data_IF_312809734223
#
_entry.id   IF_312809734223
#
_cell.length_a   1.000
_cell.length_b   1.000
_cell.length_c   1.000
_cell.angle_alpha   90.00
_cell.angle_beta   90.00
_cell.angle_gamma   90.00
#
_symmetry.space_group_name_H-M   'P 1'
#
loop_
_entity.id
_entity.type
_entity.pdbx_description
1 polymer ?
#
# COMPACT_ATOMS: atom_id res chain seq x y z
N UNK A 1 -14.38 -5.81 -20.56
CA UNK A 1 -14.74 -7.15 -19.86
C UNK A 1 -14.19 -6.90 -18.25
N UNK A 2 -14.54 -6.99 -17.19
CA UNK A 2 -14.23 -6.59 -15.75
C UNK A 2 -13.25 -7.09 -15.17
N UNK A 3 -12.26 -5.93 -14.76
CA UNK A 3 -10.94 -6.78 -14.36
C UNK A 3 -10.57 -8.09 -13.47
N UNK A 4 -11.70 -7.43 -12.49
CA UNK A 4 -11.70 -8.67 -11.33
C UNK A 4 -12.44 -10.12 -11.63
N UNK A 5 -13.52 -9.89 -12.59
CA UNK A 5 -13.91 -11.48 -13.44
C UNK A 5 -12.77 -12.17 -14.18
N UNK A 6 -12.39 -11.45 -14.71
CA UNK A 6 -10.94 -12.06 -15.26
C UNK A 6 -10.16 -12.76 -14.61
N UNK A 7 -9.48 -11.98 -13.46
CA UNK A 7 -8.82 -12.35 -12.27
C UNK A 7 -9.55 -13.67 -11.66
N UNK A 8 -10.61 -13.89 -11.30
CA UNK A 8 -11.58 -15.01 -10.76
C UNK A 8 -11.50 -16.24 -11.67
N UNK A 9 -11.62 -15.59 -13.37
CA UNK A 9 -11.93 -16.87 -13.95
C UNK A 9 -10.65 -17.52 -14.59
N UNK A 10 -10.19 -16.49 -15.46
CA UNK A 10 -8.17 -16.87 -15.66
C UNK A 10 -7.35 -16.74 -14.94
N UNK A 11 -6.92 -16.35 -13.46
CA UNK A 11 -5.86 -16.10 -13.37
C UNK A 11 -5.72 -16.87 -11.63
N UNK A 12 -6.79 -16.77 -10.96
CA UNK A 12 -6.84 -17.38 -9.89
C UNK A 12 -6.96 -18.82 -9.50
N UNK A 13 -7.76 -20.01 -10.27
CA UNK A 13 -7.27 -20.71 -10.84
C UNK A 13 -6.30 -21.32 -11.24
N UNK A 14 -4.71 -20.75 -11.51
CA UNK A 14 -3.78 -21.37 -11.71
C UNK A 14 -3.01 -20.67 -10.86
N UNK A 15 -3.66 -19.93 -9.60
CA UNK A 15 -2.49 -19.77 -8.79
C UNK A 15 -2.30 -20.78 -7.86
N UNK A 16 -0.63 -20.87 -7.70
CA UNK A 16 -0.71 -22.07 -6.13
C UNK A 16 -1.69 -20.59 -5.08
N UNK A 17 -1.76 -21.65 -4.27
CA UNK A 17 -2.34 -21.19 -2.74
C UNK A 17 -1.45 -19.87 -2.63
N UNK A 18 -2.30 -18.71 -2.47
CA UNK A 18 -1.45 -17.76 -1.30
C UNK A 18 -1.13 -18.12 -0.55
N UNK A 19 -0.43 -17.48 0.21
CA UNK A 19 0.21 -17.32 1.51
C UNK A 19 -0.43 -17.04 2.73
N UNK A 20 -1.72 -17.29 2.56
CA UNK A 20 -3.39 -16.69 3.34
C UNK A 20 -3.52 -17.65 4.66
N UNK A 21 -2.02 -18.53 4.86
CA UNK A 21 -2.18 -19.46 6.71
C UNK A 21 -1.70 -18.10 7.04
N UNK A 22 -0.92 -16.93 7.01
CA UNK A 22 -0.68 -16.18 7.81
C UNK A 22 -2.09 -14.73 8.36
N UNK A 23 -2.74 -15.17 7.43
CA UNK A 23 -4.47 -14.28 7.00
C UNK A 23 -5.12 -14.97 7.09
N UNK A 24 -5.55 -16.10 8.18
CA UNK A 24 -6.62 -17.07 8.15
C UNK A 24 -7.99 -16.22 7.69
N UNK A 25 -8.39 -15.31 8.35
CA UNK A 25 -9.65 -14.15 8.62
C UNK A 25 -9.51 -13.79 6.81
N UNK A 26 -8.99 -13.79 5.82
CA UNK A 26 -8.61 -13.19 4.44
C UNK A 26 -8.98 -14.72 3.50
N UNK A 27 -9.80 -14.23 2.47
CA UNK A 27 -9.77 -14.97 1.36
C UNK A 27 -10.39 -13.85 0.36
N UNK A 28 -9.17 -14.80 -0.97
CA UNK A 28 -9.35 -14.01 -2.49
C UNK A 28 -10.97 -14.78 -3.07
N UNK A 29 -11.31 -15.76 -2.83
CA UNK A 29 -12.51 -16.33 -2.90
C UNK A 29 -14.37 -15.26 -2.03
N UNK A 30 -14.96 -15.32 -2.48
CA UNK A 30 -16.56 -15.32 -1.61
C UNK A 30 -16.82 -16.43 -1.34
N UNK A 31 -17.12 -16.76 -0.46
CA UNK A 31 -17.54 -18.19 0.40
C UNK A 31 -18.93 -17.58 1.45
N UNK A 32 -19.56 -18.59 1.97
CA UNK A 32 -20.61 -18.72 3.18
C UNK A 32 -19.70 -17.93 4.46
N UNK A 33 -19.96 -16.97 5.11
CA UNK A 33 -19.48 -16.36 6.08
C UNK A 33 -18.29 -15.77 5.70
N UNK A 34 -18.06 -15.49 4.56
CA UNK A 34 -17.14 -14.44 4.24
C UNK A 34 -18.14 -12.93 3.68
N UNK A 35 -17.28 -12.06 3.80
CA UNK A 35 -18.25 -10.57 3.72
C UNK A 35 -16.62 -9.86 2.72
N UNK A 36 -16.90 -8.89 1.79
CA UNK A 36 -16.00 -8.15 1.32
C UNK A 36 -15.40 -7.08 2.00
N UNK A 37 -14.09 -7.20 2.10
CA UNK A 37 -13.56 -6.02 2.79
C UNK A 37 -13.79 -4.56 2.63
N UNK A 38 -14.46 -4.28 1.61
CA UNK A 38 -15.32 -2.73 1.17
C UNK A 38 -16.10 -2.54 2.09
N UNK A 39 -16.62 -4.18 3.29
CA UNK A 39 -17.95 -3.77 3.58
C UNK A 39 -17.83 -3.63 4.80
N UNK A 40 -16.33 -3.89 5.56
CA UNK A 40 -15.69 -3.82 7.22
C UNK A 40 -15.32 -2.32 7.40
N UNK A 41 -15.53 -2.05 8.56
CA UNK A 41 -15.09 -0.41 9.15
C UNK A 41 -13.69 -1.27 9.30
N UNK A 42 -12.55 -0.24 8.25
CA UNK A 42 -10.98 -0.22 7.89
C UNK A 42 -10.98 0.76 7.95
N UNK A 43 -9.41 1.17 8.83
CA UNK A 43 -9.24 2.79 9.35
C UNK A 43 -7.48 2.47 8.12
N UNK A 44 -7.43 3.17 7.01
CA UNK A 44 -6.35 3.17 6.40
C UNK A 44 -5.31 4.09 6.64
N UNK A 45 -4.24 3.67 6.72
CA UNK A 45 -2.54 5.28 7.16
C UNK A 45 -1.98 5.26 6.25
N UNK A 46 -2.22 6.64 5.54
CA UNK A 46 -1.58 6.87 4.59
C UNK A 46 -0.40 7.63 4.69
N UNK A 47 1.01 7.47 4.63
CA UNK A 47 2.14 8.60 4.80
C UNK A 47 3.38 8.64 4.02
N UNK A 48 3.64 9.85 3.77
CA UNK A 48 4.87 10.01 2.63
C UNK A 48 5.94 9.17 3.60
N UNK A 49 7.05 8.35 2.92
CA UNK A 49 8.28 8.02 3.49
C UNK A 49 8.98 8.58 4.88
N UNK A 50 9.24 8.31 5.88
CA UNK A 50 10.16 8.77 6.74
C UNK A 50 9.21 9.66 7.30
N UNK A 51 7.62 9.67 7.82
CA UNK A 51 6.81 10.36 8.49
C UNK A 51 6.49 9.16 9.97
N UNK A 52 7.31 8.42 10.24
CA UNK A 52 6.71 7.55 11.02
C UNK A 52 5.84 6.75 11.19
N UNK A 53 4.85 6.36 9.96
CA UNK A 53 4.00 5.41 10.01
C UNK A 53 4.04 4.20 10.55
N UNK A 54 5.14 3.53 10.19
CA UNK A 54 5.27 1.96 11.36
C UNK A 54 5.56 2.12 12.29
N UNK A 55 6.31 3.26 13.09
CA UNK A 55 6.27 3.65 14.52
C UNK A 55 4.81 3.19 15.17
N UNK A 56 3.98 4.34 14.11
CA UNK A 56 2.47 4.83 14.74
C UNK A 56 1.65 3.37 14.78
N UNK A 57 1.50 2.53 13.72
CA UNK A 57 0.78 1.85 13.08
C UNK A 57 1.15 0.88 14.25
N UNK A 58 2.28 0.31 14.98
CA UNK A 58 2.68 -0.50 16.12
C UNK A 58 2.32 -0.21 17.08
N UNK A 59 2.26 1.25 17.64
CA UNK A 59 1.89 1.71 18.65
C UNK A 59 0.09 2.02 18.81
N UNK A 60 0.20 2.17 17.86
CA UNK A 60 -1.84 1.93 17.92
C UNK A 60 -2.53 0.48 17.84
N UNK A 61 -1.72 -0.18 16.74
CA UNK A 61 -2.15 -1.66 16.96
C UNK A 61 -2.10 -2.20 18.45
N UNK A 62 -0.50 -2.18 19.20
CA UNK A 62 -0.62 -2.42 20.49
C UNK A 62 -1.54 -1.53 21.42
N UNK A 63 -2.03 -0.93 21.67
CA UNK A 63 -2.86 0.63 21.93
C UNK A 63 -4.96 -0.28 21.98
N UNK A 64 -4.94 -0.57 20.84
CA UNK A 64 -6.06 -1.38 20.38
C UNK A 64 -6.14 -3.43 20.45
N UNK A 65 -5.29 -3.84 21.58
CA UNK A 65 -5.23 -4.84 22.39
C UNK A 65 -4.51 -5.49 21.15
N UNK A 66 -3.76 -5.21 20.09
CA UNK A 66 -3.55 -6.38 19.09
C UNK A 66 -4.23 -6.61 17.90
N UNK A 67 -5.57 -6.05 18.37
CA UNK A 67 -5.98 -7.20 17.22
C UNK A 67 -6.54 -6.99 15.80
N UNK A 68 -5.42 -5.76 15.16
CA UNK A 68 -6.00 -5.21 14.17
C UNK A 68 -5.34 -5.34 13.07
N UNK A 69 -3.73 -5.24 13.57
CA UNK A 69 -2.71 -4.93 12.49
C UNK A 69 -2.29 -6.27 12.22
N UNK A 70 -1.91 -6.46 11.06
CA UNK A 70 -2.10 -8.38 10.54
C UNK A 70 -2.85 -8.99 10.19
N UNK A 71 -4.15 -8.28 10.71
CA UNK A 71 -5.73 -8.86 10.01
C UNK A 71 -5.48 -9.14 9.00
N UNK A 72 -5.16 -8.10 7.66
CA UNK A 72 -5.40 -7.80 6.75
C UNK A 72 -3.69 -7.59 5.64
N UNK A 73 -3.54 -8.05 4.54
CA UNK A 73 -2.31 -8.04 4.31
C UNK A 73 -1.81 -6.78 3.67
N UNK A 74 -0.76 -6.87 3.60
CA UNK A 74 -0.04 -5.27 3.55
C UNK A 74 -0.21 -5.50 1.92
N UNK A 75 0.18 -3.93 1.54
CA UNK A 75 -0.05 -3.78 -0.25
C UNK A 75 0.98 -4.84 -0.86
N UNK A 76 2.06 -4.96 -0.52
CA UNK A 76 2.71 -6.13 -1.11
C UNK A 76 2.68 -7.55 -1.11
N UNK A 77 1.59 -8.03 -0.39
CA UNK A 77 0.75 -9.23 -0.55
C UNK A 77 -0.09 -9.06 -1.33
N UNK A 78 -0.84 -8.09 -1.29
CA UNK A 78 -1.79 -7.44 -2.00
C UNK A 78 -1.59 -7.24 -3.71
N UNK A 79 -0.20 -7.20 -3.81
CA UNK A 79 -0.08 -7.31 -5.10
C UNK A 79 0.48 -8.12 -5.80
N UNK A 80 1.58 -8.99 -5.16
CA UNK A 80 1.58 -10.30 -5.40
C UNK A 80 0.71 -11.48 -5.52
N UNK A 81 -0.74 -11.31 -5.13
CA UNK A 81 -1.57 -12.14 -4.77
C UNK A 81 -2.65 -12.17 -6.44
N UNK A 82 -2.88 -10.31 -6.33
CA UNK A 82 -3.63 -9.63 -7.34
C UNK A 82 -2.79 -9.26 -8.49
N UNK A 83 -2.41 -8.48 -8.19
CA UNK A 83 -1.72 -7.59 -9.45
C UNK A 83 -0.72 -7.39 -10.11
N UNK A 84 0.16 -8.29 -9.68
CA UNK A 84 1.40 -9.02 -10.18
C UNK A 84 0.57 -10.27 -11.22
N UNK A 85 0.17 -11.03 -10.74
CA UNK A 85 -0.72 -12.07 -11.46
C UNK A 85 -1.59 -11.97 -12.89
N UNK A 86 -2.01 -10.63 -12.33
CA UNK A 86 -3.18 -10.08 -13.13
C UNK A 86 -2.83 -9.67 -14.63
N UNK A 87 -1.62 -8.65 -14.32
CA UNK A 87 -0.85 -8.04 -15.29
C UNK A 87 0.40 -9.03 -15.81
N UNK A 88 0.45 -9.86 -15.21
CA UNK A 88 1.80 -11.46 -16.16
C UNK A 88 0.33 -12.08 -16.81
N UNK A 89 -0.41 -12.45 -16.73
CA UNK A 89 -1.75 -12.62 -17.74
C UNK A 89 -2.23 -12.11 -19.00
N UNK A 90 -2.32 -10.29 -18.48
CA UNK A 90 -2.64 -9.23 -19.83
C UNK A 90 -0.92 -9.16 -20.62
N UNK A 91 -0.40 -9.82 -19.92
CA UNK A 91 1.27 -9.62 -20.74
C UNK A 91 1.57 -10.65 -21.70
N UNK A 92 0.66 -11.50 -21.77
CA UNK A 92 0.64 -13.28 -22.06
C UNK A 92 1.99 -14.60 -21.20
N UNK A 93 2.47 -13.26 -20.07
CA UNK A 93 3.50 -14.04 -19.18
C UNK A 93 3.20 -14.98 -18.32
N UNK A 94 4.11 -15.96 -17.95
CA UNK A 94 3.62 -17.12 -17.63
C UNK A 94 3.52 -16.60 -16.02
N UNK A 95 2.35 -16.69 -15.07
CA UNK A 95 2.10 -16.53 -13.53
C UNK A 95 3.38 -17.54 -12.67
N UNK A 96 4.37 -15.95 -12.13
CA UNK A 96 5.42 -16.91 -11.68
C UNK A 96 5.90 -15.69 -10.72
N UNK A 97 6.48 -15.62 -9.35
CA UNK A 97 6.89 -14.50 -8.99
C UNK A 97 7.30 -13.73 -9.09
N UNK A 98 7.39 -12.08 -9.02
CA UNK A 98 8.32 -11.47 -9.53
C UNK A 98 9.34 -11.46 -8.70
N UNK A 99 10.63 -11.77 -9.27
CA UNK A 99 11.65 -11.63 -8.15
C UNK A 99 12.50 -10.03 -7.61
N UNK A 100 12.55 -9.35 -9.06
CA UNK A 100 13.27 -8.10 -8.56
C UNK A 100 12.52 -6.77 -8.81
N UNK A 101 13.02 -5.69 -8.04
CA UNK A 101 12.00 -4.84 -8.04
C UNK A 101 11.62 -3.93 -8.80
N UNK A 102 12.59 -3.66 -10.30
CA UNK A 102 11.93 -3.12 -11.55
C UNK A 102 10.44 -3.44 -12.05
N UNK A 103 11.12 -5.23 -12.06
CA UNK A 103 9.60 -5.79 -12.50
C UNK A 103 8.27 -5.50 -11.41
N UNK A 104 8.56 -5.70 -10.35
CA UNK A 104 7.38 -5.37 -9.66
C UNK A 104 6.84 -4.35 -9.91
N UNK A 105 7.42 -3.35 -10.34
CA UNK A 105 6.66 -2.02 -10.16
C UNK A 105 6.32 -1.65 -11.97
N UNK A 106 6.74 -2.44 -12.78
CA UNK A 106 6.40 -2.24 -13.78
C UNK A 106 4.80 -3.17 -13.95
N UNK A 107 4.33 -4.39 -13.59
CA UNK A 107 3.32 -5.01 -13.38
C UNK A 107 2.78 -4.09 -12.31
N UNK A 108 2.73 -4.01 -11.35
CA UNK A 108 1.76 -3.28 -10.59
C UNK A 108 1.72 -1.58 -11.35
N UNK A 109 2.59 -1.25 -11.69
CA UNK A 109 1.88 0.10 -12.41
C UNK A 109 0.92 -0.09 -13.99
N UNK A 110 1.33 -1.23 -14.79
CA UNK A 110 0.28 -1.80 -15.73
C UNK A 110 -1.07 -2.08 -15.44
N UNK A 111 -0.84 -2.84 -14.01
CA UNK A 111 -2.30 -2.96 -13.25
C UNK A 111 -2.83 -1.77 -13.04
N UNK A 112 -2.63 -0.94 -11.90
CA UNK A 112 -2.94 0.32 -11.91
C UNK A 112 -3.47 1.53 -13.16
N UNK A 113 -3.01 1.34 -14.04
CA UNK A 113 -2.79 1.75 -15.81
C UNK A 113 -4.69 1.55 -16.10
N UNK A 114 -4.82 -0.19 -15.85
CA UNK A 114 -5.89 -0.51 -16.28
C UNK A 114 -7.22 -1.05 -15.68
N UNK A 115 -6.85 -0.66 -13.78
CA UNK A 115 -7.64 -1.06 -13.29
C UNK A 115 -8.23 0.17 -12.15
N UNK A 116 -9.33 0.78 -12.78
CA UNK A 116 -9.84 1.78 -12.03
C UNK A 116 -9.61 1.71 -10.34
N UNK A 117 -9.05 2.66 -9.75
CA UNK A 117 -8.48 2.99 -7.56
C UNK A 117 -7.34 2.41 -7.91
N UNK A 118 -6.86 1.65 -8.99
CA UNK A 118 -5.69 0.88 -8.78
C UNK A 118 -5.71 -0.16 -7.62
N UNK A 119 -4.50 0.00 -6.86
CA UNK A 119 -4.20 -1.34 -5.77
C UNK A 119 -5.47 -0.89 -4.87
N UNK A 120 -5.80 0.65 -4.04
CA UNK A 120 -7.60 0.87 -3.74
C UNK A 120 -8.09 -0.85 -3.94
N UNK A 121 -8.64 -0.85 -5.32
CA UNK A 121 -9.60 -1.35 -6.05
C UNK A 121 -9.17 -2.95 -5.60
N UNK A 122 -7.70 -3.57 -5.88
CA UNK A 122 -7.20 -5.13 -5.55
C UNK A 122 -7.58 -5.23 -4.34
N UNK A 123 -7.36 -4.39 -3.31
CA UNK A 123 -8.02 -4.58 -1.53
C UNK A 123 -9.46 -5.00 -1.20
N UNK A 124 -10.39 -4.56 -2.29
CA UNK A 124 -11.56 -4.41 -2.22
C UNK A 124 -11.95 -6.24 -2.80
N UNK A 125 -10.88 -7.06 -3.18
CA UNK A 125 -11.23 -8.09 -3.77
C UNK A 125 -11.11 -8.83 -2.70
N UNK A 126 -10.36 -8.72 -1.84
CA UNK A 126 -10.52 -9.25 -0.59
C UNK A 126 -11.95 -9.83 0.36
N UNK A 127 -11.67 -10.95 0.70
CA UNK A 127 -12.97 -11.10 1.69
C UNK A 127 -12.27 -11.29 2.90
N UNK A 128 -13.36 -11.60 4.07
CA UNK A 128 -12.76 -11.20 5.64
C UNK A 128 -14.16 -12.23 5.96
N UNK A 129 -13.76 -13.23 6.81
CA UNK A 129 -14.50 -13.97 8.30
C UNK A 129 -15.56 -12.66 8.35
N UNK A 130 -16.83 -12.82 8.24
CA UNK A 130 -18.24 -12.14 8.34
C UNK A 130 -18.06 -11.82 9.85
N UNK A 131 -17.96 -12.43 10.70
CA UNK A 131 -17.70 -12.49 12.38
C UNK A 131 -16.83 -11.70 12.98
N UNK A 132 -16.50 -11.25 12.55
CA UNK A 132 -14.46 -10.16 12.87
C UNK A 132 -15.30 -9.05 12.72
N UNK A 133 -14.81 -8.83 14.58
CA UNK A 133 -15.95 -7.46 15.15
C UNK A 133 -14.24 -6.66 15.69
N UNK A 134 -12.93 -6.91 15.11
CA UNK A 134 -12.30 -6.53 15.78
C UNK A 134 -12.09 -4.80 15.05
N UNK A 135 -10.92 -4.10 15.34
CA UNK A 135 -10.60 -2.78 14.60
C UNK A 135 -9.77 -3.76 13.14
N UNK A 136 -9.82 -3.18 12.10
CA UNK A 136 -8.77 -3.51 10.81
C UNK A 136 -8.21 -2.18 11.02
N UNK A 137 -6.75 -2.50 10.62
CA UNK A 137 -6.19 -1.16 10.35
C UNK A 137 -4.83 -1.64 9.16
N UNK A 138 -4.72 -1.04 8.49
CA UNK A 138 -3.72 -1.69 7.19
C UNK A 138 -2.85 -0.03 6.73
N UNK A 139 -1.89 -0.73 5.75
CA UNK A 139 -0.97 0.59 4.99
C UNK A 139 -1.27 -0.13 3.52
N UNK A 140 -1.89 0.48 2.88
CA UNK A 140 -2.35 -0.31 1.62
C UNK A 140 -1.91 0.71 0.53
N UNK A 141 -2.73 1.86 0.16
CA UNK A 141 -2.92 2.52 -0.76
C UNK A 141 -1.99 3.51 -0.89
N UNK A 142 -2.22 4.03 -2.03
CA UNK A 142 -1.01 5.35 -2.09
C UNK A 142 -1.11 6.28 -3.11
N UNK A 143 -0.93 7.69 -3.10
CA UNK A 143 -1.14 8.46 -3.75
C UNK A 143 -3.03 8.86 -4.64
N UNK A 144 -2.89 9.96 -4.90
CA UNK A 144 -4.24 10.41 -4.96
C UNK A 144 -5.61 9.82 -5.98
N UNK A 145 -4.56 8.77 -6.75
CA UNK A 145 -5.96 8.17 -7.50
C UNK A 145 -6.63 7.15 -6.67
N UNK A 146 -5.39 6.53 -5.94
CA UNK A 146 -5.91 5.51 -5.23
C UNK A 146 -7.38 5.64 -3.79
N UNK A 147 -6.50 7.21 -2.87
CA UNK A 147 -7.22 7.72 -1.81
C UNK A 147 -8.51 8.11 -2.20
N UNK A 148 -8.85 8.69 -3.69
CA UNK A 148 -10.05 9.11 -4.05
C UNK A 148 -10.95 8.40 -4.64
N UNK A 149 -10.45 7.14 -5.37
CA UNK A 149 -11.34 5.87 -5.42
C UNK A 149 -11.71 5.16 -4.22
N UNK A 150 -10.82 5.17 -3.19
CA UNK A 150 -11.09 4.95 -1.55
C UNK A 150 -12.38 5.21 -0.98
N UNK A 151 -12.37 6.56 -1.07
CA UNK A 151 -13.20 7.53 -0.64
C UNK A 151 -14.44 7.04 -1.01
N UNK A 152 -14.61 7.47 -2.62
CA UNK A 152 -16.06 6.88 -3.33
C UNK A 152 -16.50 5.94 -3.04
N UNK A 153 -15.67 4.60 -2.82
CA UNK A 153 -16.21 3.20 -2.96
C UNK A 153 -16.34 2.47 -1.78
N UNK A 154 -15.51 3.10 -0.73
CA UNK A 154 -15.42 1.99 0.39
C UNK A 154 -15.70 3.00 1.29
N UNK A 155 -17.04 3.52 1.67
CA UNK A 155 -17.89 4.24 2.42
C UNK A 155 -17.55 3.99 4.05
N UNK A 156 -17.46 2.64 4.02
CA UNK A 156 -17.13 2.35 5.30
C UNK A 156 -15.38 2.52 5.91
N UNK A 157 -15.03 2.74 5.01
CA UNK A 157 -13.16 2.96 5.26
C UNK A 157 -13.11 4.28 5.70
N UNK A 158 -12.25 4.60 6.76
CA UNK A 158 -11.61 5.90 6.93
C UNK A 158 -9.56 5.91 6.62
N UNK A 159 -9.16 6.91 6.16
CA UNK A 159 -8.70 7.33 5.52
C UNK A 159 -7.76 8.12 6.42
N UNK A 160 -6.65 7.80 7.26
CA UNK A 160 -6.27 8.96 7.99
C UNK A 160 -4.94 9.19 7.37
N UNK A 161 -4.28 10.66 7.41
CA UNK A 161 -2.92 10.85 6.89
C UNK A 161 -1.86 10.73 7.97
N UNK A 162 -1.05 10.34 7.91
CA UNK A 162 0.10 10.89 9.00
C UNK A 162 0.66 11.58 8.51
N UNK A 163 0.58 13.13 8.71
CA UNK A 163 1.19 14.35 7.92
C UNK A 163 2.45 14.70 8.96
N UNK A 164 3.99 14.86 8.36
CA UNK A 164 5.06 15.95 9.15
C UNK A 164 5.29 16.87 8.35
N UNK A 165 5.92 17.28 9.23
CA UNK A 165 6.31 18.94 8.14
C UNK A 165 7.63 18.62 7.62
N UNK A 166 7.12 19.11 6.02
CA UNK A 166 8.10 18.58 5.29
C UNK A 166 9.92 18.86 5.90
N UNK A 167 10.22 19.95 5.79
CA UNK A 167 11.33 20.10 6.44
C UNK A 167 11.76 19.04 7.88
N UNK A 168 10.96 18.76 8.80
CA UNK A 168 11.26 17.46 9.72
C UNK A 168 11.55 16.10 9.08
N UNK A 169 10.56 16.15 8.13
CA UNK A 169 10.80 14.84 7.15
C UNK A 169 11.90 14.98 6.60
N UNK A 170 12.18 15.85 5.58
CA UNK A 170 13.84 16.42 4.95
C UNK A 170 15.09 15.76 5.81
N UNK A 171 14.66 16.08 7.43
CA UNK A 171 15.80 15.72 8.69
C UNK A 171 16.29 14.37 9.08
N UNK A 172 14.73 13.59 8.48
CA UNK A 172 14.77 12.65 9.20
C UNK A 172 15.22 11.41 8.02
N UNK A 173 15.23 11.98 6.64
CA UNK A 173 15.37 11.25 5.72
C UNK A 173 17.11 11.47 5.41
N UNK A 174 17.29 12.79 5.96
CA UNK A 174 18.84 12.81 5.18
C UNK A 174 19.72 12.15 6.68
N UNK A 175 19.21 11.83 7.59
CA UNK A 175 20.24 11.06 9.08
C UNK A 175 19.74 9.27 9.24
N UNK A 176 18.71 9.01 7.47
CA UNK A 176 18.67 7.60 7.07
C UNK A 176 20.16 7.10 6.11
N UNK A 177 21.04 6.69 6.78
CA UNK A 177 22.24 6.08 5.81
C UNK A 177 21.94 4.95 6.02
N UNK A 178 20.87 4.58 4.76
CA UNK A 178 20.63 3.46 3.87
C UNK A 178 21.65 2.99 2.90
N UNK A 179 21.89 2.11 2.96
CA UNK A 179 23.04 1.82 1.77
C UNK A 179 22.85 1.55 0.19
N UNK A 180 21.75 2.12 -0.40
CA UNK A 180 20.94 3.36 -0.89
C UNK A 180 20.83 4.44 -1.31
N UNK A 181 21.41 5.35 -0.01
CA UNK A 181 21.43 6.78 -0.23
C UNK A 181 23.14 7.19 -0.69
N UNK A 182 23.74 6.59 -1.32
CA UNK A 182 24.96 7.14 -1.70
C UNK A 182 24.37 7.23 -3.49
N UNK A 183 23.81 8.74 -3.15
CA UNK A 183 23.85 8.78 -4.57
C UNK A 183 25.21 10.39 -4.97
N UNK A 184 25.99 10.18 -6.12
CA UNK A 184 26.81 11.58 -6.79
C UNK A 184 25.38 12.38 -6.97
N UNK A 185 25.33 13.17 -6.60
CA UNK A 185 24.14 14.88 -7.30
C UNK A 185 23.71 15.67 -6.30
N UNK A 186 23.91 17.19 -7.17
CA UNK A 186 23.04 17.87 -5.93
C UNK A 186 21.76 17.48 -5.40
N UNK A 187 21.18 18.05 -3.81
CA UNK A 187 20.09 17.68 -3.74
C UNK A 187 19.34 18.58 -4.25
N UNK A 188 18.31 17.29 -4.92
CA UNK A 188 16.70 18.17 -5.46
C UNK A 188 15.88 18.48 -4.68
N UNK A 189 15.52 19.46 -4.12
CA UNK A 189 14.82 20.08 -3.02
C UNK A 189 13.24 20.62 -4.01
N UNK A 190 13.25 20.35 -4.91
CA UNK A 190 11.72 20.86 -6.26
C UNK A 190 10.55 20.04 -5.38
N UNK A 191 10.82 19.03 -4.66
CA UNK A 191 9.57 17.92 -4.11
C UNK A 191 8.66 18.75 -3.02
N UNK A 192 9.90 19.76 -2.72
CA UNK A 192 9.39 20.98 -1.35
C UNK A 192 8.54 21.74 -1.84
N UNK A 193 7.32 22.35 -1.00
CA UNK A 193 6.26 23.64 -1.42
C UNK A 193 7.32 25.00 -1.06
N UNK A 194 6.91 25.70 -2.50
CA UNK A 194 7.87 26.67 -2.71
C UNK A 194 8.51 27.51 -1.70
N UNK A 195 7.68 28.25 -1.01
CA UNK A 195 8.20 28.66 0.36
C UNK A 195 8.85 27.62 1.50
N UNK A 196 9.21 26.65 1.31
CA UNK A 196 9.77 25.65 2.23
C UNK A 196 11.33 25.62 0.85
N UNK A 197 11.43 25.99 0.22
CA UNK A 197 12.94 25.82 -0.60
C UNK A 197 14.14 26.32 0.07
N UNK A 198 13.73 27.98 0.36
CA UNK A 198 14.66 28.98 1.13
C UNK A 198 15.10 28.12 1.91
N UNK A 199 14.64 28.34 2.96
CA UNK A 199 14.89 27.43 4.44
C UNK A 199 15.52 26.18 4.13
N UNK A 200 15.27 25.41 3.29
CA UNK A 200 15.73 23.61 3.13
C UNK A 200 17.21 24.15 2.84
N UNK A 201 17.40 25.07 1.44
CA UNK A 201 18.42 25.11 1.55
C UNK A 201 19.62 26.11 1.76
N UNK A 202 18.89 26.84 3.38
CA UNK A 202 19.80 27.46 4.48
C UNK A 202 20.51 25.95 4.89
N UNK A 203 19.21 25.25 5.69
CA UNK A 203 19.46 23.71 6.48
C UNK A 203 20.29 23.31 5.78
N UNK A 204 20.67 22.58 4.80
CA UNK A 204 21.47 22.33 3.72
C UNK A 204 22.73 22.71 3.42
N UNK A 205 22.83 24.09 3.61
CA UNK A 205 24.03 24.90 3.64
C UNK A 205 25.01 24.61 5.06
N UNK A 206 24.33 25.34 6.01
CA UNK A 206 24.38 24.94 7.26
C UNK A 206 24.67 23.56 7.68
N UNK A 207 25.02 22.23 6.94
CA UNK A 207 24.91 20.60 7.30
C UNK A 207 24.08 20.32 7.98
N UNK A 208 22.44 21.05 8.29
CA UNK A 208 21.74 20.24 9.11
C UNK A 208 20.72 18.93 8.54
N UNK A 209 20.93 18.72 7.21
CA UNK A 209 20.86 18.04 6.32
C UNK A 209 21.45 17.71 5.05
N UNK A 210 21.33 16.45 4.85
CA UNK A 210 22.23 15.95 3.23
C UNK A 210 21.43 14.71 2.54
#
# INVERSE_FOLDING_TARGET
>A
MDAREIYFRDVYPRLKPPVTERYPLVSLRPGPGRTPLCKHKLLMVVALTGTGKSTALDILSRRLGGGGLGVIPARREVADWIAIPLAQHWSGHALAPAADRVQRFAYTRRFAGRVEGGMAAAFSWLNLAADYEGPLLSEGIRGDNEIRYALTHFPRWRIVELALHPLARLRRLSGRNETFDRAAGNADLSFLPLELRDEAAARLRAGEIS
#
